data_IF_931048659061
#
_entry.id   IF_931048659061
#
_cell.length_a   1.000
_cell.length_b   1.000
_cell.length_c   1.000
_cell.angle_alpha   90.00
_cell.angle_beta   90.00
_cell.angle_gamma   90.00
#
_symmetry.space_group_name_H-M   'P 1'
#
loop_
_entity.id
_entity.type
_entity.pdbx_description
1 polymer ?
#
# COMPACT_ATOMS: atom_id res chain seq x y z
N UNK A 1 22.55 3.32 -68.49
CA UNK A 1 22.33 3.16 -66.72
C UNK A 1 21.55 4.07 -65.88
N UNK A 2 20.94 5.49 -66.38
CA UNK A 2 20.02 5.90 -65.59
C UNK A 2 18.91 5.04 -65.11
N UNK A 3 18.21 3.77 -65.87
CA UNK A 3 17.17 3.42 -65.32
C UNK A 3 17.49 2.41 -63.71
N UNK A 4 18.39 1.77 -63.96
CA UNK A 4 18.68 0.70 -62.75
C UNK A 4 19.23 1.73 -61.67
N UNK A 5 19.30 2.88 -61.71
CA UNK A 5 19.10 3.91 -60.28
C UNK A 5 17.81 4.26 -59.53
N UNK A 6 17.15 4.05 -60.21
CA UNK A 6 15.57 4.72 -59.77
C UNK A 6 14.75 3.04 -59.40
N UNK A 7 15.39 2.29 -59.80
CA UNK A 7 14.76 1.08 -59.64
C UNK A 7 15.07 0.42 -58.04
N UNK A 8 16.91 0.89 -57.48
CA UNK A 8 17.09 1.14 -56.27
C UNK A 8 16.64 2.01 -55.50
N UNK A 9 16.22 2.78 -55.45
CA UNK A 9 15.81 4.01 -54.78
C UNK A 9 14.26 3.62 -54.68
N UNK A 10 13.50 2.99 -54.89
CA UNK A 10 11.90 2.53 -54.49
C UNK A 10 12.07 1.26 -53.72
N UNK A 11 12.98 -0.07 -54.14
CA UNK A 11 13.56 -0.87 -52.91
C UNK A 11 14.22 -0.62 -51.88
N UNK A 12 15.27 0.77 -52.01
CA UNK A 12 16.01 1.39 -50.29
C UNK A 12 14.30 1.98 -49.61
N UNK A 13 13.63 3.16 -49.92
CA UNK A 13 12.45 3.50 -49.52
C UNK A 13 11.77 2.32 -48.85
N UNK A 14 11.20 1.08 -49.65
CA UNK A 14 10.02 0.12 -49.21
C UNK A 14 10.96 -0.39 -48.03
N UNK A 15 12.18 -0.98 -48.08
CA UNK A 15 12.94 -1.40 -46.70
C UNK A 15 13.20 -0.50 -45.43
N UNK A 16 13.32 0.99 -45.94
CA UNK A 16 13.48 1.55 -45.45
C UNK A 16 11.93 1.75 -44.10
N UNK A 17 10.61 1.93 -44.86
CA UNK A 17 9.14 1.73 -44.40
C UNK A 17 9.14 0.19 -43.61
N UNK A 18 9.62 -0.34 -43.96
CA UNK A 18 9.63 -2.21 -43.12
C UNK A 18 10.72 -1.90 -41.89
N UNK A 19 11.52 -1.51 -41.92
CA UNK A 19 12.61 -1.07 -40.67
C UNK A 19 12.14 -0.33 -39.67
N UNK A 20 11.34 1.12 -40.27
CA UNK A 20 10.42 2.13 -39.36
C UNK A 20 9.57 1.09 -38.62
N UNK A 21 8.58 0.37 -39.43
CA UNK A 21 7.20 -0.37 -38.68
C UNK A 21 8.00 -1.18 -37.95
N UNK A 22 9.00 -2.08 -38.27
CA UNK A 22 9.77 -2.93 -37.07
C UNK A 22 10.09 -2.41 -36.12
N UNK A 23 10.91 -0.99 -36.05
CA UNK A 23 11.00 -0.27 -34.72
C UNK A 23 10.28 0.00 -33.68
N UNK A 24 8.56 0.21 -34.82
CA UNK A 24 7.50 0.77 -33.52
C UNK A 24 7.33 -0.47 -33.16
N UNK A 25 6.87 -1.07 -33.72
CA UNK A 25 6.62 -2.72 -32.86
C UNK A 25 7.17 -3.11 -31.88
N UNK A 26 8.82 -3.05 -31.89
CA UNK A 26 9.61 -3.24 -30.65
C UNK A 26 9.37 -2.02 -29.66
N UNK A 27 9.38 -0.69 -29.90
CA UNK A 27 9.20 0.34 -28.95
C UNK A 27 7.70 0.06 -28.46
N UNK A 28 6.42 -0.52 -29.48
CA UNK A 28 5.26 -1.23 -28.55
C UNK A 28 5.56 -1.84 -27.19
N UNK A 29 6.34 -2.93 -27.39
CA UNK A 29 6.63 -3.76 -26.62
C UNK A 29 7.41 -3.66 -25.68
N UNK A 30 7.79 -2.77 -25.76
CA UNK A 30 9.10 -2.13 -24.85
C UNK A 30 7.87 -1.27 -23.52
N UNK A 31 7.15 -0.26 -24.09
CA UNK A 31 6.08 0.52 -23.29
C UNK A 31 5.45 -0.51 -22.72
N UNK A 32 4.82 -1.28 -23.15
CA UNK A 32 3.85 -2.85 -22.71
C UNK A 32 4.46 -2.83 -21.33
N UNK A 33 5.50 -3.02 -21.63
CA UNK A 33 6.55 -3.70 -20.15
C UNK A 33 6.56 -2.81 -18.83
N UNK A 34 7.56 -2.05 -19.51
CA UNK A 34 7.25 -0.39 -18.35
C UNK A 34 5.82 0.08 -18.27
N UNK A 35 4.57 -0.41 -18.61
CA UNK A 35 3.80 0.06 -17.90
C UNK A 35 3.47 -0.53 -16.92
N UNK A 36 3.31 -2.18 -17.51
CA UNK A 36 3.20 -3.53 -16.41
C UNK A 36 4.03 -3.03 -15.34
N UNK A 37 5.26 -3.13 -15.63
CA UNK A 37 6.48 -2.58 -14.16
C UNK A 37 6.09 -1.96 -13.02
N UNK A 38 5.37 -0.35 -13.95
CA UNK A 38 4.72 0.72 -13.23
C UNK A 38 3.76 0.11 -12.01
N UNK A 39 2.51 -0.78 -12.92
CA UNK A 39 1.87 -0.76 -12.35
C UNK A 39 1.98 -2.29 -11.37
N UNK A 40 2.57 -3.19 -11.43
CA UNK A 40 3.37 -4.01 -10.35
C UNK A 40 4.20 -3.16 -9.30
N UNK A 41 4.81 -2.63 -9.31
CA UNK A 41 5.33 -1.44 -8.45
C UNK A 41 4.58 -0.61 -7.33
N UNK A 42 3.14 -0.20 -8.31
CA UNK A 42 2.31 0.32 -6.99
C UNK A 42 1.48 -0.42 -6.69
N UNK A 43 0.92 -1.55 -7.47
CA UNK A 43 0.15 -3.22 -6.21
C UNK A 43 1.80 -3.54 -5.05
N UNK A 44 2.48 -3.40 -5.84
CA UNK A 44 3.52 -4.08 -4.26
C UNK A 44 3.60 -2.93 -3.00
N UNK A 45 3.64 -1.43 -3.75
CA UNK A 45 3.46 -0.75 -2.50
C UNK A 45 2.06 -0.27 -1.65
N UNK A 46 1.47 -0.64 -2.13
CA UNK A 46 -0.04 -0.79 -1.91
C UNK A 46 -0.06 -2.09 -0.80
N UNK A 47 0.22 -2.95 -1.34
CA UNK A 47 -0.35 -4.54 -0.38
C UNK A 47 0.79 -3.90 0.42
N UNK A 48 2.00 -3.69 0.34
CA UNK A 48 3.48 -3.63 1.39
C UNK A 48 2.50 -2.65 2.91
N UNK A 49 1.83 -1.08 2.36
CA UNK A 49 1.10 -0.90 3.32
C UNK A 49 0.67 -1.37 3.80
N UNK A 50 -0.69 -2.34 2.60
CA UNK A 50 -1.73 -2.80 3.42
C UNK A 50 -1.38 -3.72 4.56
N UNK A 51 -0.38 -4.49 3.98
CA UNK A 51 0.12 -5.63 5.51
C UNK A 51 1.06 -4.65 6.39
N UNK A 52 1.57 -3.61 6.66
CA UNK A 52 2.07 -2.86 7.50
C UNK A 52 0.25 -2.52 8.36
N UNK A 53 -0.57 -1.95 7.95
CA UNK A 53 -1.56 -1.92 9.09
C UNK A 53 -2.38 -2.97 9.15
N UNK A 54 -2.26 -3.79 8.52
CA UNK A 54 -2.87 -5.44 9.74
C UNK A 54 -2.09 -5.81 10.40
N UNK A 55 -0.73 -5.87 10.17
CA UNK A 55 0.40 -6.05 11.15
C UNK A 55 0.57 -5.10 12.38
N UNK A 56 0.33 -3.99 12.40
CA UNK A 56 -0.15 -2.73 13.36
C UNK A 56 -1.39 -3.27 14.16
N UNK A 57 -2.06 -3.23 13.61
CA UNK A 57 -3.88 -3.91 14.01
C UNK A 57 -3.52 -5.33 14.87
N UNK A 58 -3.26 -6.02 14.56
CA UNK A 58 -2.94 -7.29 14.77
C UNK A 58 -2.16 -7.22 16.50
N UNK A 59 -1.07 -7.01 16.52
CA UNK A 59 -0.13 -6.42 17.43
C UNK A 59 -1.27 -5.69 18.39
N UNK A 60 -1.38 -4.92 17.90
CA UNK A 60 -2.61 -4.33 19.17
C UNK A 60 -3.76 -5.04 19.78
N UNK A 61 -4.32 -5.72 18.79
CA UNK A 61 -5.23 -6.53 19.46
C UNK A 61 -4.81 -7.79 20.40
N UNK A 62 -3.44 -8.05 19.87
CA UNK A 62 -3.37 -9.33 21.09
C UNK A 62 -2.55 -8.63 22.09
N UNK A 63 -2.14 -6.92 22.34
CA UNK A 63 -1.89 -6.76 23.42
C UNK A 63 -2.90 -6.31 24.08
N UNK A 64 -4.46 -5.92 23.57
CA UNK A 64 -5.31 -5.57 24.11
C UNK A 64 -5.98 -7.18 24.73
N UNK A 65 -6.07 -8.25 24.13
CA UNK A 65 -6.73 -9.24 24.45
C UNK A 65 -5.43 -10.01 25.88
N UNK A 66 -4.56 -9.69 25.79
CA UNK A 66 -3.46 -10.21 26.76
C UNK A 66 -3.92 -9.04 28.35
N UNK A 67 -4.23 -8.10 27.64
CA UNK A 67 -4.66 -7.17 28.93
C UNK A 67 -5.64 -7.74 29.88
N UNK A 68 -6.96 -7.72 28.37
CA UNK A 68 -8.38 -8.54 29.00
C UNK A 68 -8.03 -9.97 29.80
N UNK A 69 -7.53 -10.67 29.04
CA UNK A 69 -7.05 -11.87 29.82
C UNK A 69 -6.49 -11.81 31.40
N UNK A 70 -5.81 -10.47 31.62
CA UNK A 70 -5.26 -10.57 32.98
C UNK A 70 -7.20 -10.12 33.64
N UNK A 71 -6.75 -10.57 35.08
CA UNK A 71 -8.24 -10.23 35.60
C UNK A 71 -8.16 -9.37 36.95
N UNK A 72 -6.48 -9.27 36.89
CA UNK A 72 -6.52 -7.24 37.85
C UNK A 72 -6.59 -6.29 36.55
N UNK A 73 -6.33 -6.64 35.73
CA UNK A 73 -6.18 -5.84 34.47
C UNK A 73 -8.11 -5.27 34.54
N UNK A 74 -8.64 -6.34 34.06
CA UNK A 74 -10.20 -5.96 33.96
C UNK A 74 -11.03 -5.54 35.09
N UNK A 75 -10.20 -6.22 36.67
CA UNK A 75 -11.07 -5.59 37.87
C UNK A 75 -10.67 -4.28 37.91
N UNK A 76 -9.53 -3.60 37.27
CA UNK A 76 -8.98 -2.44 38.04
C UNK A 76 -9.51 -1.53 36.57
N UNK A 77 -9.86 -1.67 35.15
CA UNK A 77 -11.34 -1.19 34.58
C UNK A 77 -12.23 -1.36 34.65
N UNK A 78 -12.79 -2.56 35.44
CA UNK A 78 -14.29 -2.14 35.54
C UNK A 78 -14.69 -1.19 37.00
N UNK A 79 -13.09 -1.17 38.46
CA UNK A 79 -12.94 -0.40 39.04
C UNK A 79 -13.30 1.54 38.46
N UNK A 80 -12.17 1.61 37.85
CA UNK A 80 -12.37 2.82 37.08
C UNK A 80 -13.68 3.35 36.59
N UNK A 81 -14.39 2.44 35.89
CA UNK A 81 -15.60 3.01 35.09
C UNK A 81 -17.06 3.07 36.00
N UNK A 82 -16.69 2.31 37.17
CA UNK A 82 -17.82 2.28 38.28
C UNK A 82 -17.52 2.53 39.27
N UNK A 83 -16.26 3.16 39.16
CA UNK A 83 -15.86 4.39 41.01
C UNK A 83 -16.26 3.46 41.74
N UNK A 84 -15.23 2.05 41.93
CA UNK A 84 -15.61 0.92 43.00
C UNK A 84 -13.96 0.95 43.49
N UNK A 85 -14.35 1.48 44.76
CA UNK A 85 -12.97 1.27 46.23
C UNK A 85 -12.78 0.24 46.71
N UNK A 86 -11.72 -0.12 46.55
CA UNK A 86 -10.92 -1.64 47.60
C UNK A 86 -11.19 -1.07 49.02
N UNK A 87 -10.48 -2.12 49.64
CA UNK A 87 -10.53 -1.89 51.07
C UNK A 87 -9.46 -0.84 51.39
N UNK A 88 -9.46 0.02 52.22
CA UNK A 88 -8.13 1.20 52.61
C UNK A 88 -8.36 2.30 51.77
N UNK A 89 -9.33 2.17 50.30
CA UNK A 89 -9.46 3.50 49.31
C UNK A 89 -10.09 3.64 49.69
N UNK A 90 -10.37 5.31 49.17
CA UNK A 90 -11.55 6.45 49.51
C UNK A 90 -11.82 7.16 48.14
N UNK A 91 -13.15 6.90 47.70
CA UNK A 91 -13.47 7.94 46.40
C UNK A 91 -13.54 9.57 46.65
N UNK A 92 -12.98 10.02 45.67
CA UNK A 92 -13.33 12.10 46.09
C UNK A 92 -14.00 12.37 44.49
N UNK A 93 -15.69 12.49 44.71
CA UNK A 93 -16.11 13.43 43.51
C UNK A 93 -15.78 14.64 43.66
N UNK A 94 -15.22 15.13 42.76
CA UNK A 94 -14.55 16.60 42.38
C UNK A 94 -15.64 16.74 41.52
N UNK A 95 -16.97 17.75 42.17
CA UNK A 95 -17.61 18.54 41.30
C UNK A 95 -16.88 19.84 40.95
N UNK A 96 -17.41 19.91 39.52
CA UNK A 96 -16.96 21.09 38.66
C UNK A 96 -17.04 22.41 39.08
N UNK A 97 -16.16 23.52 40.11
CA UNK A 97 -16.21 24.17 40.67
C UNK A 97 -17.19 25.33 39.94
N UNK A 98 -18.95 25.47 40.56
CA UNK A 98 -19.31 26.24 40.13
C UNK A 98 -18.75 27.65 40.07
N UNK A 99 -18.49 28.17 38.57
CA UNK A 99 -18.08 29.35 38.85
C UNK A 99 -18.78 30.63 39.37
#
# INVERSE_FOLDING_TARGET
MKKRKKARKGVVTFVSLIVIAVSMYMISNVVKEVLSTIELQKQLKLVEAELEVIESENAELISQKYKLEDPGYVESYARGYYMLSKEGEQIFYLSPKEK
#
